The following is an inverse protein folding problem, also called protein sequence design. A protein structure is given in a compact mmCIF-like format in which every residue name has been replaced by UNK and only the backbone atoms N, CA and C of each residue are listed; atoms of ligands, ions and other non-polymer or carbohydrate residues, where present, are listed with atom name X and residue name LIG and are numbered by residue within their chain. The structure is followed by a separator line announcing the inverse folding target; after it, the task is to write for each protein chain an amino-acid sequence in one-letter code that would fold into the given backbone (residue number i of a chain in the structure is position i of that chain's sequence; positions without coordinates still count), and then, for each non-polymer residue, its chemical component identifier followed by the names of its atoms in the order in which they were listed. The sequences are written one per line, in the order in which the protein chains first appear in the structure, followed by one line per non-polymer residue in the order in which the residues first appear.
data_IF_283056757049
#
_entry.id   IF_283056757049
#
_cell.length_a   1.000
_cell.length_b   1.000
_cell.length_c   1.000
_cell.angle_alpha   90.00
_cell.angle_beta   90.00
_cell.angle_gamma   90.00
#
_symmetry.space_group_name_H-M   'P 1'
#
loop_
_entity.id
_entity.type
_entity.pdbx_description
1 polymer ?
#
# COMPACT_ATOMS: atom_id res chain seq x y z
N UNK A 1 1.15 -7.39 25.36
CA UNK A 1 0.19 -7.01 24.51
C UNK A 1 0.76 -7.76 23.08
N UNK A 2 -0.47 -8.22 22.22
CA UNK A 2 -0.56 -9.01 20.59
C UNK A 2 0.22 -7.77 19.58
N UNK A 3 0.10 -6.82 19.84
CA UNK A 3 0.49 -5.51 18.81
C UNK A 3 1.58 -4.57 19.05
N UNK A 4 2.00 -4.11 18.15
CA UNK A 4 3.02 -3.15 18.67
C UNK A 4 2.52 -1.81 18.73
N UNK A 5 3.27 -0.58 19.21
CA UNK A 5 2.71 0.83 19.59
C UNK A 5 2.44 1.14 17.89
N UNK A 6 3.01 1.02 16.91
CA UNK A 6 2.87 1.12 15.75
C UNK A 6 2.04 0.68 14.93
N UNK A 7 1.50 -0.64 14.96
CA UNK A 7 0.47 -1.01 14.30
C UNK A 7 -0.56 -0.46 15.18
N UNK A 8 -0.82 -0.53 16.23
CA UNK A 8 -1.73 0.18 17.01
C UNK A 8 -2.01 1.75 16.78
N UNK A 9 -1.40 2.66 16.18
CA UNK A 9 -0.99 3.76 16.09
C UNK A 9 -1.65 4.08 14.47
N UNK A 10 -1.31 3.33 13.55
CA UNK A 10 -1.71 3.02 11.98
C UNK A 10 -2.96 2.30 12.15
N UNK A 11 -3.76 2.18 13.01
CA UNK A 11 -5.04 1.07 13.04
C UNK A 11 -6.21 2.56 13.64
N UNK A 12 -5.57 3.27 14.58
CA UNK A 12 -6.62 3.82 15.33
C UNK A 12 -6.26 5.49 14.92
N UNK A 13 -5.58 5.69 13.73
CA UNK A 13 -5.51 6.71 13.20
C UNK A 13 -4.67 6.73 11.18
N UNK A 14 -5.48 5.81 11.00
CA UNK A 14 -5.11 5.40 9.58
C UNK A 14 -4.73 6.49 8.64
N UNK A 15 -3.28 6.60 8.21
CA UNK A 15 -2.85 7.83 7.09
C UNK A 15 -3.29 7.63 5.68
N UNK A 16 -3.98 8.59 4.95
CA UNK A 16 -4.23 8.81 3.60
C UNK A 16 -5.34 7.57 3.37
N UNK A 17 -6.14 7.30 4.28
CA UNK A 17 -7.48 6.66 4.04
C UNK A 17 -8.46 7.10 2.54
N UNK A 18 -8.71 6.55 1.41
CA UNK A 18 -9.44 7.59 0.76
C UNK A 18 -9.62 6.52 -0.74
N UNK A 19 -9.53 7.36 -1.84
CA UNK A 19 -10.30 7.07 -2.98
C UNK A 19 -10.00 8.00 -4.13
N UNK A 20 -8.94 7.93 -5.01
CA UNK A 20 -8.54 8.87 -6.54
C UNK A 20 -9.66 8.16 -7.23
N UNK A 21 -9.90 9.05 -7.67
CA UNK A 21 -11.23 8.98 -9.42
C UNK A 21 -10.42 7.88 -10.21
N UNK A 22 -11.17 7.17 -11.37
CA UNK A 22 -10.83 5.84 -12.22
C UNK A 22 -9.92 6.33 -13.96
N UNK A 23 -10.76 7.78 -13.82
CA UNK A 23 -10.24 8.55 -14.78
C UNK A 23 -9.31 9.55 -14.49
N UNK A 24 -8.78 10.11 -13.27
CA UNK A 24 -7.70 10.86 -13.18
C UNK A 24 -6.15 10.60 -13.86
N UNK A 25 -6.14 11.75 -14.78
CA UNK A 25 -4.88 11.29 -15.29
C UNK A 25 -3.71 11.32 -14.14
N UNK A 26 -2.59 10.06 -14.72
CA UNK A 26 -1.51 9.68 -13.28
C UNK A 26 -1.69 9.12 -12.53
N UNK A 27 -3.21 8.34 -12.22
CA UNK A 27 -3.64 7.56 -11.56
C UNK A 27 -3.32 5.90 -11.62
N UNK A 28 -2.61 5.05 -10.77
CA UNK A 28 -2.21 3.68 -11.05
C UNK A 28 -3.62 3.21 -9.93
N UNK A 29 -3.89 2.39 -10.16
CA UNK A 29 -5.30 1.64 -8.98
C UNK A 29 -4.50 0.31 -8.88
N UNK A 30 -4.12 -0.62 -8.12
CA UNK A 30 -3.36 -1.78 -7.68
C UNK A 30 -4.62 -2.16 -6.67
N UNK A 31 -5.52 -3.33 -6.50
CA UNK A 31 -6.47 -4.41 -6.16
C UNK A 31 -5.70 -5.63 -6.10
N UNK A 32 -5.58 -6.05 -4.53
CA UNK A 32 -4.87 -7.22 -4.76
C UNK A 32 -5.42 -8.09 -3.07
N UNK A 33 -5.74 -8.91 -2.74
CA UNK A 33 -6.19 -9.77 -1.77
C UNK A 33 -6.93 -10.62 -2.18
N UNK A 34 -7.80 -11.63 -1.52
CA UNK A 34 -8.59 -12.71 -1.61
C UNK A 34 -9.66 -12.57 -0.72
N UNK A 35 -11.14 -12.44 -1.11
CA UNK A 35 -12.30 -12.32 -0.01
C UNK A 35 -12.14 -14.18 0.54
N UNK A 36 -12.14 -14.80 -0.16
CA UNK A 36 -11.52 -16.27 0.94
C UNK A 36 -10.69 -15.95 2.13
N UNK A 37 -9.49 -15.11 2.12
CA UNK A 37 -8.63 -14.83 3.06
C UNK A 37 -9.09 -13.73 4.07
N UNK A 38 -10.20 -13.13 3.67
CA UNK A 38 -10.86 -11.85 4.25
C UNK A 38 -9.82 -10.48 4.24
N UNK A 39 -8.54 -10.78 3.69
CA UNK A 39 -8.25 -9.48 3.58
C UNK A 39 -7.77 -9.37 2.09
N UNK A 40 -8.53 -7.99 1.90
CA UNK A 40 -8.97 -7.31 0.50
C UNK A 40 -7.99 -5.74 1.12
N UNK A 41 -6.97 -5.49 -0.39
CA UNK A 41 -6.82 -4.14 -0.20
C UNK A 41 -6.49 -3.36 -1.69
N UNK A 42 -6.78 -2.22 -1.43
CA UNK A 42 -7.12 -1.60 -2.67
C UNK A 42 -6.06 -0.07 -2.49
N UNK A 43 -5.01 -0.07 -2.97
CA UNK A 43 -3.95 1.11 -3.65
C UNK A 43 -4.22 1.89 -4.29
N UNK A 44 -4.22 3.14 -4.52
CA UNK A 44 -4.19 4.26 -5.50
C UNK A 44 -2.77 4.83 -5.09
N UNK A 45 -2.30 5.18 -6.16
CA UNK A 45 -0.93 5.82 -6.40
C UNK A 45 -1.27 6.84 -7.05
N UNK A 46 -0.64 8.18 -7.19
CA UNK A 46 -1.03 9.37 -8.24
C UNK A 46 0.41 10.06 -8.73
N UNK A 47 0.67 9.66 -9.80
CA UNK A 47 2.07 10.10 -10.36
C UNK A 47 2.10 11.22 -11.08
N UNK A 48 3.42 12.37 -10.71
CA UNK A 48 3.21 13.68 -11.56
C UNK A 48 3.96 13.30 -12.64
N UNK A 49 4.28 14.07 -13.64
CA UNK A 49 4.32 14.41 -15.34
C UNK A 49 6.07 13.73 -15.13
N UNK A 50 6.76 13.52 -13.82
CA UNK A 50 8.46 13.39 -13.84
C UNK A 50 8.48 11.98 -13.17
N UNK A 51 7.30 11.48 -12.97
CA UNK A 51 7.02 10.04 -12.80
C UNK A 51 7.41 9.80 -11.06
N UNK A 52 7.30 10.68 -9.98
CA UNK A 52 7.37 11.09 -9.16
C UNK A 52 6.00 10.72 -8.27
N UNK A 53 5.94 9.96 -7.08
CA UNK A 53 4.30 9.47 -6.74
C UNK A 53 3.94 10.92 -5.62
N UNK A 54 3.61 11.85 -6.13
CA UNK A 54 2.47 13.04 -5.15
C UNK A 54 1.89 12.62 -4.13
N UNK A 55 0.89 11.94 -4.42
CA UNK A 55 -0.16 11.20 -3.50
C UNK A 55 -0.21 9.87 -3.54
N UNK A 56 -1.02 8.91 -2.31
CA UNK A 56 -1.11 7.79 -2.22
C UNK A 56 -2.62 7.57 -1.82
N UNK A 57 -3.70 6.57 -1.83
CA UNK A 57 -4.67 6.68 -0.69
C UNK A 57 -4.73 4.83 -0.89
N UNK A 58 -5.05 5.11 -0.11
CA UNK A 58 -5.62 3.50 0.81
C UNK A 58 -7.07 3.31 1.11
N UNK A 59 -7.51 2.11 1.06
CA UNK A 59 -8.47 1.12 1.35
C UNK A 59 -8.40 0.19 1.47
N UNK A 60 -8.37 -0.78 2.83
CA UNK A 60 -7.89 -2.02 3.06
C UNK A 60 -9.03 -2.68 4.10
N UNK A 61 -9.96 -3.88 3.39
CA UNK A 61 -10.35 -4.71 4.61
C UNK A 61 -9.62 -5.84 5.12
N UNK A 62 -9.76 -6.44 6.33
CA UNK A 62 -8.79 -7.01 6.71
C UNK A 62 -8.51 -7.10 8.44
N UNK A 63 -7.38 -7.46 8.78
CA UNK A 63 -7.17 -7.38 9.90
C UNK A 63 -6.53 -5.78 10.58
N UNK A 64 -6.05 -5.79 11.97
CA UNK A 64 -5.45 -4.58 12.31
C UNK A 64 -4.34 -4.31 11.29
N UNK A 65 -3.49 -5.66 11.39
CA UNK A 65 -2.23 -5.67 10.95
C UNK A 65 -1.98 -4.93 9.39
N UNK A 66 -3.24 -5.35 8.72
CA UNK A 66 -3.46 -5.18 7.24
C UNK A 66 -3.40 -3.75 7.07
N UNK A 67 -4.15 -3.02 7.85
CA UNK A 67 -4.85 -1.74 7.89
C UNK A 67 -3.74 -0.57 8.17
N UNK A 68 -2.57 -1.34 8.75
CA UNK A 68 -1.34 -0.76 9.75
C UNK A 68 -0.14 -0.73 8.87
N UNK A 69 0.11 -2.26 7.80
CA UNK A 69 0.75 -2.26 6.65
C UNK A 69 -0.13 -1.30 5.50
N UNK A 70 -1.14 -1.68 5.26
CA UNK A 70 -1.35 -0.37 4.17
C UNK A 70 -1.32 0.98 4.24
N UNK A 71 -1.50 1.51 5.47
CA UNK A 71 -1.45 2.63 6.13
C UNK A 71 0.14 3.30 5.79
N UNK A 72 0.96 2.87 6.76
CA UNK A 72 2.62 2.74 6.64
C UNK A 72 3.15 2.63 4.92
N UNK A 73 2.79 1.89 3.77
CA UNK A 73 3.11 1.79 2.91
C UNK A 73 2.21 3.17 2.11
N UNK A 74 1.47 4.11 2.23
CA UNK A 74 1.09 5.02 1.66
C UNK A 74 1.70 6.11 2.02
N UNK A 75 2.55 6.26 3.31
CA UNK A 75 3.39 7.24 3.57
C UNK A 75 4.72 6.85 3.13
N UNK A 76 5.13 5.64 2.81
CA UNK A 76 6.64 5.58 2.02
C UNK A 76 6.68 5.68 0.83
N UNK A 77 5.51 5.53 0.07
CA UNK A 77 5.42 5.76 -1.25
C UNK A 77 5.61 6.99 -1.97
N UNK A 78 4.70 7.99 -0.79
CA UNK A 78 4.78 9.24 -1.05
C UNK A 78 5.93 10.20 -1.24
N UNK A 79 6.58 10.67 -2.30
CA UNK A 79 7.26 11.30 -2.50
C UNK A 79 8.35 10.56 -3.27
N UNK A 80 8.09 9.57 -3.63
CA UNK A 80 9.36 8.25 -4.13
C UNK A 80 8.78 8.27 -5.49
N UNK A 81 9.50 7.67 -6.38
CA UNK A 81 9.49 7.02 -8.00
C UNK A 81 8.78 6.49 -8.30
N UNK A 82 7.99 5.97 -8.99
CA UNK A 82 7.32 4.78 -9.27
C UNK A 82 8.19 3.68 -9.14
N UNK A 83 9.72 3.15 -9.77
CA UNK A 83 10.71 2.44 -9.69
C UNK A 83 11.24 2.58 -8.54
N UNK A 84 11.47 3.66 -7.40
CA UNK A 84 11.63 3.89 -5.98
C UNK A 84 10.63 2.78 -5.27
N UNK A 85 9.15 2.97 -5.57
CA UNK A 85 8.30 2.19 -4.83
C UNK A 85 8.15 0.77 -5.26
N UNK A 86 8.64 0.08 -5.86
CA UNK A 86 8.98 -1.16 -6.50
C UNK A 86 10.40 -1.65 -5.38
N UNK A 87 11.28 -1.09 -5.32
CA UNK A 87 12.38 -1.60 -4.58
C UNK A 87 11.86 -1.78 -2.74
N UNK A 88 10.48 -1.18 -2.39
CA UNK A 88 10.43 -1.52 -1.05
C UNK A 88 9.54 -3.12 -0.68
N UNK A 89 9.99 -3.81 0.13
CA UNK A 89 9.67 -4.98 0.47
C UNK A 89 8.95 -5.63 1.21
N UNK A 90 8.34 -6.50 1.62
CA UNK A 90 7.62 -6.93 2.55
C UNK A 90 8.72 -7.50 3.95
N UNK A 91 9.90 -7.52 3.80
CA UNK A 91 10.38 -7.22 5.06
C UNK A 91 10.88 -6.28 6.01
N UNK A 92 11.11 -5.00 4.79
CA UNK A 92 10.84 -3.59 5.45
C UNK A 92 9.80 -3.30 6.35
N UNK A 93 8.33 -3.69 5.55
CA UNK A 93 7.08 -3.78 6.38
C UNK A 93 7.53 -4.38 7.38
N UNK A 94 7.17 -5.67 7.24
CA UNK A 94 7.59 -6.67 8.69
C UNK A 94 7.83 -6.23 9.51
N UNK A 95 9.32 -5.52 9.40
CA UNK A 95 10.05 -5.48 10.26
C UNK A 95 9.85 -3.59 11.03
N UNK A 96 9.93 -2.99 10.13
CA UNK A 96 9.21 -1.67 10.73
C UNK A 96 7.89 -2.24 11.76
N UNK A 97 7.02 -2.43 11.47
CA UNK A 97 5.81 -2.72 12.11
C UNK A 97 5.70 -3.64 13.46
N UNK A 98 7.18 -4.57 13.58
CA UNK A 98 7.57 -5.66 14.02
C UNK A 98 6.37 -7.00 14.25
N UNK A 99 6.16 -7.39 12.71
CA UNK A 99 5.39 -8.54 12.62
C UNK A 99 5.11 -9.60 13.29
N UNK A 100 4.54 -10.37 13.94
CA UNK A 100 4.87 -11.55 14.27
C UNK A 100 4.62 -12.52 13.03
N UNK A 101 5.31 -13.81 12.81
CA UNK A 101 5.51 -14.11 11.75
C UNK A 101 4.28 -15.00 10.98
N UNK A 102 3.16 -14.97 11.91
CA UNK A 102 2.01 -15.55 11.64
C UNK A 102 1.31 -14.47 10.95
N UNK A 103 1.28 -12.90 10.74
CA UNK A 103 1.40 -11.50 10.29
C UNK A 103 2.31 -11.29 9.13
N UNK A 104 3.37 -12.18 8.74
CA UNK A 104 4.13 -11.82 7.29
C UNK A 104 3.35 -11.50 6.03
N UNK A 105 2.12 -12.32 5.86
CA UNK A 105 1.03 -12.59 4.53
C UNK A 105 0.58 -10.84 4.48
N UNK A 106 0.45 -9.92 5.40
CA UNK A 106 0.14 -9.04 5.42
C UNK A 106 1.02 -7.83 4.89
N UNK A 107 2.28 -8.07 4.66
CA UNK A 107 3.53 -7.31 4.41
C UNK A 107 3.49 -7.77 2.89
N UNK A 108 3.11 -9.04 2.45
CA UNK A 108 3.25 -9.69 1.51
C UNK A 108 2.08 -8.84 0.50
N UNK A 109 1.00 -9.11 0.91
CA UNK A 109 -0.38 -7.99 0.69
C UNK A 109 0.43 -6.77 0.10
N UNK A 110 0.76 -5.77 1.09
CA UNK A 110 1.31 -4.73 0.91
C UNK A 110 1.93 -4.52 -0.43
N UNK A 111 3.02 -5.04 -0.21
CA UNK A 111 4.38 -4.92 -1.51
C UNK A 111 3.60 -5.75 -2.64
N UNK A 112 2.55 -6.58 -2.55
CA UNK A 112 1.98 -7.08 -4.07
C UNK A 112 0.71 -5.48 -4.70
N UNK A 113 0.52 -5.31 -3.54
CA UNK A 113 -0.81 -3.39 -3.62
C UNK A 113 0.25 -2.92 -4.65
N UNK A 114 1.53 -2.20 -4.29
CA UNK A 114 2.57 -1.37 -4.76
C UNK A 114 2.76 -2.02 -6.11
N UNK A 115 3.41 -3.18 -6.42
CA UNK A 115 3.22 -3.48 -7.66
C UNK A 115 2.34 -3.61 -8.56
N UNK A 116 1.03 -3.80 -8.44
CA UNK A 116 -0.28 -3.93 -8.86
C UNK A 116 -0.75 -2.28 -9.15
N UNK A 117 -0.11 -1.47 -8.23
CA UNK A 117 -0.51 0.28 -8.66
C UNK A 117 0.10 0.55 -9.25
N UNK A 118 1.50 0.14 -9.50
CA UNK A 118 2.65 0.73 -10.68
C UNK A 118 2.59 0.02 -11.85
N UNK A 119 2.07 -1.14 -11.81
CA UNK A 119 1.64 -1.93 -13.31
C UNK A 119 0.67 -1.39 -14.23
N UNK A 120 -0.60 -1.12 -13.10
CA UNK A 120 -1.95 -0.41 -14.01
C UNK A 120 -1.36 1.03 -14.21
N UNK A 121 -0.88 1.94 -13.79
CA UNK A 121 -0.31 3.16 -13.56
C UNK A 121 0.90 2.88 -15.46
N UNK A 122 1.77 2.15 -15.11
CA UNK A 122 2.37 1.96 -16.77
C UNK A 122 2.05 1.14 -17.80
N UNK A 123 0.67 0.55 -17.63
CA UNK A 123 -0.10 0.04 -18.33
C UNK A 123 -1.03 1.21 -18.81
N UNK A 124 -0.94 1.92 -18.08
CA UNK A 124 -2.20 3.10 -18.70
C UNK A 124 -1.12 4.31 -19.48
N UNK A 125 0.02 4.26 -19.32
CA UNK A 125 0.93 5.47 -19.52
C UNK A 125 2.23 5.03 -20.77
N UNK A 126 1.93 3.57 -21.16
CA UNK A 126 2.64 3.58 -22.33
C UNK A 126 3.84 3.14 -22.19
N UNK A 127 4.69 2.22 -21.09
CA UNK A 127 5.85 1.59 -20.95
C UNK A 127 5.91 0.29 -21.05
#
# INVERSE_FOLDING_TARGET
MSYSEKVIDHYENPRNVGSFAKEEEGVGTGMVGAPACGDVMKLQIKVNKDGVIEDAKFKTYGCGSAIASSSLVTEWVKGKSVDQALTIKNTDIAEELALPPVKIHCSILAEDAIKAAVADYKKKHGD
#
